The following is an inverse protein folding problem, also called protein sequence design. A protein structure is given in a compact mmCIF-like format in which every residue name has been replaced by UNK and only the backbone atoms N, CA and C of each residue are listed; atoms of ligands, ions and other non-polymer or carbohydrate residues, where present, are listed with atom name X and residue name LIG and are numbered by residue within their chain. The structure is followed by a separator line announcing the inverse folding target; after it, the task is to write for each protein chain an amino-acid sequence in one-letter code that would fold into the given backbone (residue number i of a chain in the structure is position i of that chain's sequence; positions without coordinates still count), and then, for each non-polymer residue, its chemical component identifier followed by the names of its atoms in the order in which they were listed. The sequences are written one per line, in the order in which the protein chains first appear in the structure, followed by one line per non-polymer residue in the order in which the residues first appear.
data_IF_176752695430
#
_entry.id   IF_176752695430
#
_cell.length_a   1.000
_cell.length_b   1.000
_cell.length_c   1.000
_cell.angle_alpha   90.00
_cell.angle_beta   90.00
_cell.angle_gamma   90.00
#
_symmetry.space_group_name_H-M   'P 1'
#
loop_
_entity.id
_entity.type
_entity.pdbx_description
1 polymer ?
#
# COMPACT_ATOMS: atom_id res chain seq x y z
N UNK A 1 -3.79 27.35 9.29
CA UNK A 1 -4.71 26.52 8.94
C UNK A 1 -4.06 25.23 8.21
N UNK A 2 -2.93 25.58 7.32
CA UNK A 2 -2.17 24.62 6.24
C UNK A 2 -1.39 23.45 7.01
N UNK A 3 -0.74 24.02 8.23
CA UNK A 3 -0.05 23.12 9.20
C UNK A 3 -0.99 21.72 9.38
N UNK A 4 -2.36 22.24 9.71
CA UNK A 4 -3.44 21.01 10.11
C UNK A 4 -3.70 19.96 9.32
N UNK A 5 -3.70 20.44 8.28
CA UNK A 5 -3.62 19.35 6.79
C UNK A 5 -2.52 18.48 6.74
N UNK A 6 -1.43 18.34 6.50
CA UNK A 6 -0.60 17.61 6.73
C UNK A 6 -0.26 17.23 7.67
N UNK A 7 -0.59 17.30 8.77
CA UNK A 7 -0.71 17.06 10.41
C UNK A 7 -1.91 15.74 10.63
N UNK A 8 -3.02 15.43 9.96
CA UNK A 8 -4.02 14.66 9.72
C UNK A 8 -3.37 13.69 8.87
N UNK A 9 -3.45 14.28 7.44
CA UNK A 9 -2.51 12.58 6.78
C UNK A 9 -1.58 12.19 7.06
N UNK A 10 -0.35 12.82 8.09
CA UNK A 10 0.30 11.65 8.71
C UNK A 10 -0.34 10.80 9.82
N UNK A 11 -1.51 11.56 10.57
CA UNK A 11 -1.88 10.56 11.70
C UNK A 11 -2.88 9.49 11.29
N UNK A 12 -3.47 9.85 9.62
CA UNK A 12 -4.27 9.19 9.21
C UNK A 12 -3.27 7.42 8.66
N UNK A 13 -2.10 7.84 7.99
CA UNK A 13 -1.18 6.78 7.79
C UNK A 13 -0.34 6.20 9.15
N UNK A 14 -0.33 6.86 10.19
CA UNK A 14 -0.50 6.33 11.14
C UNK A 14 -1.25 5.28 11.85
N UNK A 15 -2.60 6.11 11.34
CA UNK A 15 -4.05 4.87 12.41
C UNK A 15 -3.45 3.33 11.69
N UNK A 16 -3.26 4.20 10.05
CA UNK A 16 -3.85 3.02 9.27
C UNK A 16 -2.49 1.96 9.12
N UNK A 17 -1.71 2.27 9.47
CA UNK A 17 -0.53 1.25 9.95
C UNK A 17 -0.84 0.88 11.03
N UNK A 18 -0.98 1.04 12.59
CA UNK A 18 -1.28 0.42 13.71
C UNK A 18 -2.69 -0.33 13.35
N UNK A 19 -3.16 -0.18 13.10
CA UNK A 19 -4.92 -1.55 12.65
C UNK A 19 -4.41 -2.51 11.97
N UNK A 20 -3.67 -2.03 10.45
CA UNK A 20 -2.67 -3.18 9.56
C UNK A 20 -1.78 -4.22 10.27
N UNK A 21 -0.70 -3.37 11.40
CA UNK A 21 0.31 -4.37 12.01
C UNK A 21 -0.87 -5.67 13.07
N UNK A 22 -2.00 -4.69 13.23
CA UNK A 22 -3.00 -5.19 14.78
C UNK A 22 -3.44 -6.92 13.88
N UNK A 23 -4.03 -6.47 12.56
CA UNK A 23 -4.51 -7.48 11.99
C UNK A 23 -3.08 -8.20 11.50
N UNK A 24 -2.63 -8.39 10.72
CA UNK A 24 -1.54 -8.79 10.55
C UNK A 24 -1.18 -9.64 11.63
N UNK A 25 -0.27 -9.25 13.08
CA UNK A 25 -0.54 -10.34 13.98
C UNK A 25 -0.86 -11.30 14.45
N UNK A 26 -2.72 -10.93 14.58
CA UNK A 26 -3.48 -11.47 14.28
C UNK A 26 -3.37 -13.22 13.48
N UNK A 27 -3.37 -12.61 11.80
CA UNK A 27 -3.57 -13.58 10.60
C UNK A 27 -2.89 -14.49 10.71
N UNK A 28 -1.12 -13.50 11.37
CA UNK A 28 0.14 -14.63 11.33
C UNK A 28 0.41 -15.22 12.45
N UNK A 29 0.07 -15.07 13.25
CA UNK A 29 0.10 -15.60 14.61
C UNK A 29 -0.57 -16.61 15.68
N UNK A 30 -2.22 -15.57 15.30
CA UNK A 30 -2.83 -16.58 16.05
C UNK A 30 -3.78 -17.47 15.13
N UNK A 31 -3.85 -16.86 14.16
CA UNK A 31 -5.05 -17.64 13.03
C UNK A 31 -3.96 -19.29 12.62
N UNK A 32 -2.89 -19.29 12.59
CA UNK A 32 -2.31 -20.29 12.51
C UNK A 32 -2.06 -21.39 13.53
N UNK A 33 -1.30 -21.05 14.34
CA UNK A 33 -2.16 -20.97 16.14
C UNK A 33 -3.13 -22.29 16.52
N UNK A 34 -4.40 -21.47 15.97
CA UNK A 34 -5.80 -21.81 16.03
C UNK A 34 -6.02 -23.28 15.25
N UNK A 35 -5.73 -23.13 14.29
CA UNK A 35 -5.75 -24.35 13.10
C UNK A 35 -4.47 -25.13 13.19
N UNK A 36 -3.48 -24.85 13.87
CA UNK A 36 -2.33 -25.98 14.25
C UNK A 36 -2.29 -26.20 12.31
N UNK A 37 -1.65 -24.88 11.99
CA UNK A 37 -1.41 -24.89 10.57
C UNK A 37 0.22 -24.28 10.55
N UNK A 38 1.02 -25.80 9.93
CA UNK A 38 2.31 -25.87 10.13
C UNK A 38 3.27 -24.89 9.51
N UNK A 39 3.88 -24.07 10.32
CA UNK A 39 4.54 -22.80 9.90
C UNK A 39 6.31 -23.14 9.67
N UNK A 40 6.63 -23.49 8.46
CA UNK A 40 8.19 -22.85 8.97
C UNK A 40 8.81 -22.08 9.06
N UNK A 41 8.21 -20.88 8.92
CA UNK A 41 8.93 -19.69 9.25
C UNK A 41 9.61 -18.93 10.13
N UNK A 42 10.24 -18.80 10.18
CA UNK A 42 10.94 -17.87 11.56
C UNK A 42 10.15 -16.66 12.31
N UNK A 43 9.69 -16.74 13.49
CA UNK A 43 8.76 -15.33 13.76
C UNK A 43 9.06 -14.29 13.09
N UNK A 44 10.61 -13.81 13.95
CA UNK A 44 11.46 -12.64 13.71
C UNK A 44 11.82 -12.49 12.23
N UNK A 45 11.71 -13.19 11.31
CA UNK A 45 12.41 -12.81 9.43
C UNK A 45 10.51 -12.85 9.50
N UNK A 46 9.83 -13.50 9.73
CA UNK A 46 8.51 -13.27 9.08
C UNK A 46 7.96 -11.50 9.42
N UNK A 47 7.91 -11.19 10.62
CA UNK A 47 7.95 -10.19 11.00
C UNK A 47 8.49 -8.69 10.35
N UNK A 48 9.98 -9.06 10.50
CA UNK A 48 10.87 -8.07 9.90
C UNK A 48 10.46 -7.87 8.22
N UNK A 49 10.10 -9.14 7.42
CA UNK A 49 9.80 -8.98 6.22
C UNK A 49 8.25 -8.06 5.51
N UNK A 50 7.59 -8.51 6.79
CA UNK A 50 6.12 -8.07 6.60
C UNK A 50 6.14 -6.03 7.08
N UNK A 51 6.78 -5.70 8.08
CA UNK A 51 7.12 -4.55 8.08
C UNK A 51 7.11 -3.32 6.87
N UNK A 52 7.96 -3.71 5.84
CA UNK A 52 8.06 -2.68 4.55
C UNK A 52 6.91 -3.07 3.79
N UNK A 53 6.70 -4.65 4.04
CA UNK A 53 5.23 -4.29 2.81
C UNK A 53 3.92 -3.85 3.79
N UNK A 54 3.66 -3.70 4.25
CA UNK A 54 2.65 -2.89 5.17
C UNK A 54 2.73 -1.41 4.38
N UNK A 55 3.98 -1.13 5.26
CA UNK A 55 4.36 0.22 4.81
C UNK A 55 4.22 0.61 3.23
N UNK A 56 4.89 -0.42 2.53
CA UNK A 56 4.25 -0.14 1.19
C UNK A 56 2.57 -0.29 0.47
N UNK A 57 2.32 -1.09 1.31
CA UNK A 57 0.66 -0.93 0.77
C UNK A 57 -0.47 0.49 1.43
N UNK A 58 0.48 0.50 2.51
CA UNK A 58 -0.91 1.76 3.23
C UNK A 58 0.15 3.39 2.34
N UNK A 59 0.66 3.59 1.80
CA UNK A 59 1.30 4.70 1.03
C UNK A 59 0.94 4.69 -0.60
N UNK A 60 1.04 3.26 -1.04
CA UNK A 60 0.53 3.04 -2.14
C UNK A 60 -1.52 3.02 -2.04
N UNK A 61 -1.73 2.99 -1.08
CA UNK A 61 -3.14 2.54 -1.17
C UNK A 61 -3.29 4.85 -1.18
N UNK A 62 -2.85 4.91 0.03
CA UNK A 62 -2.81 6.56 0.27
C UNK A 62 -2.65 7.30 -0.99
N UNK A 63 -1.65 6.83 -2.24
CA UNK A 63 -1.53 7.32 -3.33
C UNK A 63 -2.75 7.16 -4.11
N UNK A 64 -3.35 5.90 -4.58
CA UNK A 64 -4.44 5.23 -5.16
C UNK A 64 -6.01 6.55 -4.93
N UNK A 65 -5.73 6.72 -3.72
CA UNK A 65 -7.16 7.26 -3.19
C UNK A 65 -7.28 8.87 -3.64
N UNK A 66 -6.01 9.47 -3.85
CA UNK A 66 -6.15 10.76 -4.43
C UNK A 66 -6.78 10.87 -6.12
N UNK A 67 -6.99 9.70 -6.60
CA UNK A 67 -7.26 9.23 -7.98
C UNK A 67 -8.80 9.35 -7.98
N UNK A 68 -9.55 8.98 -6.86
CA UNK A 68 -11.16 8.52 -6.59
C UNK A 68 -11.39 9.51 -5.87
N UNK A 69 -12.52 10.49 -6.52
CA UNK A 69 -13.19 11.33 -5.57
C UNK A 69 -14.50 11.15 -5.69
N UNK A 70 -15.26 10.05 -5.82
CA UNK A 70 -16.29 9.54 -5.43
C UNK A 70 -17.00 8.26 -4.69
N UNK A 71 -17.43 7.80 -3.73
CA UNK A 71 -17.75 6.89 -2.71
C UNK A 71 -17.92 5.47 -3.86
N UNK A 72 -18.71 5.93 -4.93
CA UNK A 72 -18.94 4.61 -5.83
C UNK A 72 -18.22 4.10 -6.69
N UNK A 73 -17.57 5.44 -7.14
CA UNK A 73 -16.16 5.16 -8.07
C UNK A 73 -15.28 4.17 -7.17
N UNK A 74 -14.88 3.77 -6.05
CA UNK A 74 -14.05 3.65 -4.76
C UNK A 74 -14.57 2.05 -4.66
N UNK A 75 -15.79 1.92 -4.27
CA UNK A 75 -16.23 0.09 -4.63
C UNK A 75 -16.46 -0.52 -6.04
N UNK A 76 -16.71 0.13 -7.71
CA UNK A 76 -16.04 -0.29 -8.37
C UNK A 76 -14.98 -0.70 -8.78
N UNK A 77 -14.44 0.41 -8.56
CA UNK A 77 -12.34 0.33 -8.89
C UNK A 77 -11.86 -1.37 -8.22
N UNK A 78 -12.17 -1.32 -6.75
CA UNK A 78 -12.16 -2.15 -5.67
C UNK A 78 -12.35 -3.73 -6.42
N UNK A 79 -13.56 -3.93 -6.66
CA UNK A 79 -13.89 -4.88 -7.53
C UNK A 79 -13.41 -5.02 -8.67
N UNK A 80 -13.29 -4.46 -9.48
CA UNK A 80 -12.54 -4.50 -10.80
C UNK A 80 -11.04 -4.45 -10.65
N UNK A 81 -10.27 -4.27 -9.44
CA UNK A 81 -9.01 -4.34 -9.46
C UNK A 81 -8.48 -5.43 -8.80
N UNK A 82 -9.32 -5.91 -8.11
CA UNK A 82 -9.02 -7.12 -6.96
C UNK A 82 -8.80 -8.31 -7.44
N UNK A 83 -9.55 -8.89 -8.92
CA UNK A 83 -9.35 -10.01 -9.74
C UNK A 83 -7.85 -9.93 -10.66
N UNK A 84 -7.96 -8.57 -11.35
CA UNK A 84 -6.36 -8.58 -11.75
C UNK A 84 -5.33 -8.78 -10.83
N UNK A 85 -5.26 -8.17 -9.73
CA UNK A 85 -4.47 -7.99 -8.49
C UNK A 85 -4.16 -9.18 -8.03
N UNK A 86 -5.33 -10.16 -7.76
CA UNK A 86 -5.18 -11.68 -7.77
C UNK A 86 -4.37 -12.58 -8.48
N UNK A 87 -4.44 -11.91 -9.93
CA UNK A 87 -3.71 -13.06 -10.98
C UNK A 87 -2.52 -12.18 -11.48
N UNK A 88 -2.19 -11.26 -10.77
CA UNK A 88 -0.66 -10.55 -11.07
C UNK A 88 0.12 -10.93 -9.94
N UNK A 89 -0.59 -11.20 -8.67
CA UNK A 89 0.26 -11.51 -7.61
C UNK A 89 0.73 -12.90 -7.91
N UNK A 90 0.96 -13.86 -8.54
CA UNK A 90 1.68 -15.22 -8.62
C UNK A 90 0.86 -16.19 -8.00
N UNK A 91 -0.30 -15.76 -7.64
CA UNK A 91 -1.12 -17.21 -6.45
C UNK A 91 -1.89 -17.59 -7.46
N UNK A 92 -2.57 -17.42 -8.47
CA UNK A 92 -4.04 -18.50 -9.34
C UNK A 92 -2.81 -18.01 -10.66
N UNK A 93 -1.77 -17.92 -11.25
CA UNK A 93 -0.92 -17.57 -12.20
C UNK A 93 0.53 -17.90 -12.09
N UNK A 94 0.93 -18.66 -11.99
CA UNK A 94 2.62 -19.03 -11.74
C UNK A 94 3.45 -17.74 -12.85
N UNK A 95 4.46 -17.17 -11.99
CA UNK A 95 5.19 -16.18 -12.43
C UNK A 95 6.05 -16.59 -13.85
N UNK A 96 6.33 -17.59 -14.06
CA UNK A 96 6.69 -18.80 -15.31
C UNK A 96 6.41 -18.72 -16.81
N UNK A 97 4.46 -18.69 -16.60
CA UNK A 97 3.70 -18.81 -17.20
C UNK A 97 3.29 -17.27 -18.08
N UNK A 98 3.32 -16.74 -17.00
CA UNK A 98 2.93 -15.07 -17.41
C UNK A 98 3.68 -14.13 -18.69
N UNK A 99 3.14 -13.53 -19.45
CA UNK A 99 3.21 -13.21 -20.45
C UNK A 99 4.63 -11.25 -20.05
N UNK A 100 5.30 -11.57 -20.26
CA UNK A 100 6.66 -10.61 -20.00
C UNK A 100 6.45 -9.15 -19.78
N UNK A 101 4.91 -8.95 -20.10
CA UNK A 101 4.07 -7.35 -20.41
C UNK A 101 3.29 -7.49 -19.09
N UNK A 102 2.99 -8.16 -18.37
CA UNK A 102 2.15 -8.95 -17.56
C UNK A 102 3.00 -8.38 -16.35
N UNK A 103 4.02 -9.35 -16.28
CA UNK A 103 4.84 -9.79 -15.21
C UNK A 103 5.47 -8.49 -15.12
N UNK A 104 6.35 -7.29 -15.74
CA UNK A 104 6.42 -5.87 -15.42
C UNK A 104 5.53 -5.38 -15.12
N UNK A 105 4.23 -5.07 -15.56
CA UNK A 105 3.58 -4.49 -14.76
C UNK A 105 2.84 -4.91 -13.24
N UNK A 106 2.95 -5.77 -13.08
CA UNK A 106 2.84 -6.88 -11.74
C UNK A 106 4.22 -6.40 -10.60
N UNK A 107 4.85 -5.41 -10.99
CA UNK A 107 6.18 -4.90 -10.26
C UNK A 107 5.78 -4.15 -9.44
N UNK A 108 4.99 -2.85 -9.93
CA UNK A 108 4.21 -1.67 -9.78
C UNK A 108 3.88 -1.79 -8.45
N UNK A 109 2.87 -3.52 -8.16
CA UNK A 109 2.32 -3.56 -7.07
C UNK A 109 3.20 -4.13 -5.52
N UNK A 110 3.16 -3.66 -4.40
CA UNK A 110 3.55 -4.20 -3.46
C UNK A 110 3.13 -5.77 -3.10
N UNK A 111 2.24 -6.03 -3.81
CA UNK A 111 1.13 -7.43 -3.28
C UNK A 111 2.29 -8.19 -4.27
N UNK A 112 2.76 -8.46 -5.06
CA UNK A 112 3.77 -9.36 -5.92
C UNK A 112 4.70 -9.43 -5.13
N UNK A 113 5.68 -8.46 -4.65
CA UNK A 113 6.58 -8.68 -3.80
C UNK A 113 6.40 -9.55 -2.37
N UNK A 114 5.34 -8.89 -1.60
CA UNK A 114 4.93 -9.56 -0.40
C UNK A 114 4.57 -10.75 -0.59
N UNK A 115 3.76 -11.01 -1.69
CA UNK A 115 2.98 -12.52 -1.31
C UNK A 115 4.34 -13.49 -1.77
N UNK A 116 4.70 -13.40 -3.02
CA UNK A 116 6.23 -14.06 -3.41
C UNK A 116 7.20 -14.00 -2.09
N UNK A 117 7.51 -13.35 -1.19
CA UNK A 117 8.76 -13.23 -0.17
C UNK A 117 7.62 -14.10 0.99
N UNK A 118 6.49 -13.61 1.20
CA UNK A 118 5.93 -14.69 2.39
C UNK A 118 5.74 -16.01 2.12
N UNK A 119 5.17 -16.58 1.12
CA UNK A 119 5.37 -17.69 0.58
C UNK A 119 6.56 -18.66 0.56
N UNK A 120 7.90 -18.16 -0.02
CA UNK A 120 9.20 -18.64 0.34
C UNK A 120 9.46 -18.72 1.81
N UNK A 121 9.25 -17.24 2.84
CA UNK A 121 9.66 -17.38 3.75
C UNK A 121 8.54 -18.55 4.89
N UNK A 122 7.47 -18.48 4.79
CA UNK A 122 6.57 -19.31 5.02
C UNK A 122 6.41 -20.93 4.99
N UNK A 123 6.45 -21.22 3.49
CA UNK A 123 6.21 -22.32 2.85
C UNK A 123 7.73 -23.26 2.57
N UNK A 124 8.94 -22.54 2.60
CA UNK A 124 10.19 -23.37 2.26
C UNK A 124 10.83 -22.97 3.54
N UNK A 125 10.88 -21.96 4.61
CA UNK A 125 11.70 -21.58 5.63
C UNK A 125 12.50 -20.69 5.30
N UNK A 126 12.54 -19.88 4.29
CA UNK A 126 13.50 -18.77 3.46
C UNK A 126 13.89 -17.93 4.52
N UNK A 127 15.35 -17.54 4.20
CA UNK A 127 15.93 -16.64 5.28
C UNK A 127 16.22 -15.53 4.71
N UNK A 128 15.87 -14.25 5.65
CA UNK A 128 16.07 -12.91 4.95
C UNK A 128 16.88 -12.64 3.55
N UNK A 129 18.60 -13.42 3.73
CA UNK A 129 19.20 -13.66 2.71
C UNK A 129 18.66 -13.86 1.51
N UNK A 130 17.74 -15.04 1.12
CA UNK A 130 17.42 -15.90 0.27
C UNK A 130 16.07 -15.04 -0.40
N UNK A 131 15.32 -13.98 0.66
CA UNK A 131 14.70 -13.34 0.25
C UNK A 131 14.97 -11.80 -0.54
N UNK A 132 15.80 -11.54 -0.41
CA UNK A 132 16.58 -10.44 -0.14
C UNK A 132 16.39 -9.67 -1.16
N UNK A 133 15.78 -9.90 -2.34
CA UNK A 133 15.42 -9.17 -3.83
C UNK A 133 13.97 -8.67 -3.52
N UNK A 134 13.32 -9.19 -3.04
CA UNK A 134 12.00 -9.04 -2.30
C UNK A 134 11.94 -8.26 -1.76
N UNK A 135 12.39 -8.17 -0.45
CA UNK A 135 12.43 -7.37 0.51
C UNK A 135 13.06 -6.31 0.17
N UNK A 136 14.37 -5.98 -1.04
CA UNK A 136 15.19 -4.77 -0.80
C UNK A 136 13.52 -4.41 -1.79
N UNK A 137 13.26 -4.62 -2.76
CA UNK A 137 12.11 -4.25 -3.62
C UNK A 137 10.85 -3.47 -3.03
N UNK A 138 10.59 -3.79 -2.01
CA UNK A 138 9.64 -3.70 -0.94
C UNK A 138 10.03 -2.21 -0.81
N UNK A 139 11.70 -1.85 -0.05
CA UNK A 139 11.86 -0.56 0.56
C UNK A 139 11.76 0.16 -0.36
N UNK A 140 12.12 -0.21 -2.10
CA UNK A 140 12.34 0.91 -2.94
C UNK A 140 11.51 1.05 -3.06
N UNK A 141 10.14 0.58 -3.50
CA UNK A 141 8.38 0.71 -3.27
C UNK A 141 7.66 1.49 -2.00
N UNK A 142 8.24 1.22 -0.94
CA UNK A 142 7.88 2.26 0.16
C UNK A 142 8.68 3.38 0.07
N UNK A 143 9.79 3.69 -0.55
CA UNK A 143 10.31 5.13 -0.52
C UNK A 143 9.23 5.99 -2.11
N UNK A 144 9.09 5.14 -2.95
CA UNK A 144 8.76 5.50 -4.06
C UNK A 144 7.13 6.44 -3.93
N UNK A 145 6.49 4.96 -3.11
CA UNK A 145 5.04 5.54 -2.76
C UNK A 145 5.17 6.85 -1.75
N UNK A 146 5.91 6.32 -0.71
CA UNK A 146 6.01 7.71 0.29
C UNK A 146 6.33 9.68 -0.37
N UNK A 147 7.19 9.39 -1.44
CA UNK A 147 7.77 10.74 -2.28
C UNK A 147 6.35 10.80 -3.30
N UNK A 148 5.75 9.89 -3.50
CA UNK A 148 4.83 10.42 -4.64
C UNK A 148 3.44 10.57 -3.61
N UNK A 149 2.96 10.00 -2.45
CA UNK A 149 1.90 10.57 -1.57
C UNK A 149 2.38 12.29 -1.09
N UNK A 150 3.94 12.17 -0.60
CA UNK A 150 4.05 13.44 0.11
C UNK A 150 4.03 15.07 -1.60
N UNK A 151 4.20 14.53 -2.42
CA UNK A 151 4.17 15.23 -3.26
C UNK A 151 2.83 15.56 -4.04
N UNK A 152 2.17 14.60 -3.86
CA UNK A 152 0.43 14.89 -4.54
C UNK A 152 -0.40 15.43 -3.59
N UNK A 153 -0.06 14.87 -2.18
CA UNK A 153 -0.70 16.53 -1.20
C UNK A 153 -0.32 17.49 -1.38
N UNK A 154 1.01 17.64 -1.38
CA UNK A 154 1.38 19.44 -1.70
C UNK A 154 0.93 19.68 -2.57
N UNK A 155 0.72 19.05 -3.88
CA UNK A 155 -0.11 19.44 -4.97
C UNK A 155 -1.47 19.71 -4.33
N UNK A 156 -2.24 18.55 -3.85
CA UNK A 156 -3.57 18.92 -3.24
C UNK A 156 -4.10 20.61 -2.22
N UNK A 157 -3.02 20.48 -1.51
CA UNK A 157 -3.14 21.83 -0.44
C UNK A 157 -2.84 23.11 -1.30
N UNK A 158 -2.06 22.93 -2.36
CA UNK A 158 -1.93 23.86 -3.28
C UNK A 158 -3.57 24.74 -4.49
N UNK A 159 -3.81 23.25 -4.76
CA UNK A 159 -4.94 23.52 -5.37
C UNK A 159 -6.20 24.11 -4.19
N UNK A 160 -6.25 23.63 -3.48
CA UNK A 160 -7.31 24.17 -2.14
C UNK A 160 -7.21 25.43 -1.98
N UNK A 161 -5.92 25.91 -1.63
CA UNK A 161 -5.41 27.25 -1.67
C UNK A 161 -5.84 27.98 -2.54
N UNK A 162 -5.97 28.00 -3.82
CA UNK A 162 -6.02 29.01 -4.85
C UNK A 162 -7.63 29.19 -5.08
N UNK A 163 -8.28 27.73 -4.86
CA UNK A 163 -9.82 27.63 -4.81
C UNK A 163 -10.85 28.75 -3.66
N UNK A 164 -10.28 28.59 -2.65
CA UNK A 164 -10.53 29.58 -1.67
C UNK A 164 -10.24 31.25 -1.57
N UNK A 165 -9.41 31.27 -2.37
CA UNK A 165 -8.84 32.89 -2.42
C UNK A 165 -9.53 33.29 -4.41
N UNK A 166 -9.99 32.43 -4.94
CA UNK A 166 -10.75 32.74 -5.93
C UNK A 166 -11.70 32.99 -5.18
N UNK A 167 -12.81 32.15 -4.39
CA UNK A 167 -14.05 32.22 -4.02
C UNK A 167 -14.43 33.79 -3.22
N UNK A 168 -12.86 33.66 -2.19
CA UNK A 168 -12.75 34.92 -1.58
C UNK A 168 -12.68 36.63 -2.24
N UNK A 169 -12.10 36.43 -3.30
CA UNK A 169 -12.18 37.38 -4.71
C UNK A 169 -13.86 37.86 -5.22
N UNK A 170 -14.38 36.67 -5.40
CA UNK A 170 -15.30 36.50 -6.05
C UNK A 170 -16.36 36.88 -5.25
N UNK A 171 -16.35 36.69 -3.87
CA UNK A 171 -17.44 37.52 -2.80
C UNK A 171 -17.26 39.14 -2.66
N UNK A 172 -15.88 39.19 -2.37
CA UNK A 172 -15.06 40.68 -2.39
C UNK A 172 -15.52 42.08 -3.61
N UNK A 173 -15.51 41.10 -4.85
CA UNK A 173 -16.53 41.84 -5.81
C UNK A 173 -17.69 42.08 -6.09
N UNK A 174 -18.45 41.54 -4.95
CA UNK A 174 -20.12 41.32 -5.24
C UNK A 174 -20.37 42.80 -4.12
N UNK A 175 -20.02 42.70 -3.48
CA UNK A 175 -20.38 43.60 -1.76
C UNK A 175 -19.59 44.83 -2.61
N UNK A 176 -18.88 45.38 -3.64
CA UNK A 176 -17.92 46.64 -4.17
C UNK A 176 -19.02 47.29 -5.36
#
# INVERSE_FOLDING_TARGET
RSRGLGDVYKRQGLSYFMVYSLVSVYILCVVPWLFSLNQIAIPGVLTLFILPYLAACIFFAMTASIAIRNRETCMLLFVFTSVPLLFLSGISWPGAAMPAFWKYFSYIFPSTFGINGYVRINSMGATLNEVSFEYQALWIQTGFYFITTCLVYRWQILQSRKHVIEEYKKHKSIEA
#
